data_IF_662962007776
#
_entry.id   IF_662962007776
#
_cell.length_a   1.000
_cell.length_b   1.000
_cell.length_c   1.000
_cell.angle_alpha   90.00
_cell.angle_beta   90.00
_cell.angle_gamma   90.00
#
_symmetry.space_group_name_H-M   'P 1'
#
loop_
_entity.id
_entity.type
_entity.pdbx_description
1 polymer ?
#
# COMPACT_ATOMS: atom_id res chain seq x y z
N UNK A 1 66.97 -97.38 9.73
CA UNK A 1 65.20 -96.93 9.71
C UNK A 1 64.52 -95.93 10.48
N UNK A 2 64.39 -96.22 11.93
CA UNK A 2 63.31 -95.78 12.75
C UNK A 2 64.02 -94.18 12.87
N UNK A 3 65.31 -93.90 13.41
CA UNK A 3 65.79 -92.72 13.15
C UNK A 3 65.30 -91.48 11.62
N UNK A 4 65.90 -92.40 11.08
CA UNK A 4 65.14 -91.99 9.46
C UNK A 4 64.13 -91.25 9.09
N UNK A 5 63.30 -92.17 9.40
CA UNK A 5 61.48 -91.69 9.53
C UNK A 5 61.39 -90.74 10.77
N UNK A 6 62.08 -90.29 11.74
CA UNK A 6 61.41 -89.52 12.62
C UNK A 6 62.06 -88.33 12.00
N UNK A 7 63.25 -88.25 11.31
CA UNK A 7 63.79 -87.11 10.96
C UNK A 7 63.29 -86.73 9.97
N UNK A 8 62.40 -87.04 9.16
CA UNK A 8 61.11 -86.88 7.61
C UNK A 8 60.07 -86.48 8.24
N UNK A 9 59.56 -87.02 9.43
CA UNK A 9 58.40 -86.91 10.08
C UNK A 9 58.74 -84.94 10.80
N UNK A 10 59.70 -84.87 11.44
CA UNK A 10 60.12 -83.95 12.08
C UNK A 10 59.99 -82.66 10.82
N UNK A 11 60.74 -82.61 9.94
CA UNK A 11 61.24 -82.01 8.50
C UNK A 11 59.46 -81.67 8.26
N UNK A 12 59.39 -82.66 7.66
CA UNK A 12 57.67 -82.47 7.35
C UNK A 12 56.86 -81.44 8.36
N UNK A 13 56.72 -82.03 9.73
CA UNK A 13 55.89 -81.07 10.22
C UNK A 13 56.53 -79.41 10.72
N UNK A 14 57.59 -79.26 10.55
CA UNK A 14 58.25 -78.11 10.47
C UNK A 14 57.97 -77.10 8.90
N UNK A 15 57.38 -77.64 8.07
CA UNK A 15 57.28 -77.25 6.75
C UNK A 15 55.62 -77.02 6.84
N UNK A 16 55.17 -77.78 7.62
CA UNK A 16 53.55 -77.54 7.38
C UNK A 16 53.34 -76.33 8.44
N UNK A 17 54.22 -76.33 9.64
CA UNK A 17 54.06 -75.19 10.50
C UNK A 17 54.29 -74.06 9.79
N UNK A 18 55.40 -73.84 8.93
CA UNK A 18 56.12 -72.50 8.66
C UNK A 18 54.93 -72.43 7.19
N UNK A 19 54.46 -73.25 6.44
CA UNK A 19 52.73 -73.21 5.51
C UNK A 19 51.83 -72.38 6.59
N UNK A 20 51.76 -73.07 7.74
CA UNK A 20 50.26 -72.76 8.16
C UNK A 20 50.61 -71.10 8.76
N UNK A 21 51.77 -71.11 9.57
CA UNK A 21 52.03 -69.94 9.82
C UNK A 21 52.28 -68.45 8.66
N UNK A 22 52.99 -68.77 7.41
CA UNK A 22 52.42 -67.67 6.39
C UNK A 22 51.48 -67.55 5.65
N UNK A 23 50.53 -69.07 6.26
CA UNK A 23 48.63 -68.71 5.50
C UNK A 23 48.23 -67.65 6.30
N UNK A 24 48.49 -67.52 7.67
CA UNK A 24 47.88 -66.84 8.43
C UNK A 24 48.68 -65.11 8.83
N UNK A 25 49.75 -65.04 8.14
CA UNK A 25 50.33 -63.77 8.10
C UNK A 25 49.83 -63.09 6.52
N UNK A 26 49.74 -64.10 6.02
CA UNK A 26 49.07 -63.30 4.83
C UNK A 26 47.56 -63.06 4.91
N UNK A 27 46.56 -63.62 5.45
CA UNK A 27 45.39 -63.58 6.00
C UNK A 27 44.96 -62.67 6.40
N UNK A 28 46.21 -62.22 7.59
CA UNK A 28 46.11 -61.02 8.02
C UNK A 28 46.58 -59.46 7.97
N UNK A 29 47.30 -59.63 6.83
CA UNK A 29 47.96 -58.75 5.96
C UNK A 29 46.53 -58.37 5.16
N UNK A 30 46.09 -59.45 4.29
CA UNK A 30 44.60 -59.26 3.55
C UNK A 30 43.26 -58.49 4.34
N UNK A 31 43.07 -59.42 5.68
CA UNK A 31 42.45 -58.80 6.49
C UNK A 31 42.55 -57.23 7.04
N UNK A 32 44.02 -56.79 7.11
CA UNK A 32 43.87 -55.36 7.79
C UNK A 32 43.87 -54.52 6.41
N UNK A 33 44.74 -55.16 5.17
CA UNK A 33 44.10 -54.19 3.51
C UNK A 33 42.88 -53.80 3.07
N UNK A 34 41.91 -55.04 3.65
CA UNK A 34 40.67 -54.84 3.74
C UNK A 34 39.62 -53.93 4.59
N UNK A 35 39.98 -53.31 5.53
CA UNK A 35 39.82 -52.38 6.76
C UNK A 35 40.45 -50.86 6.52
N UNK A 36 41.51 -51.11 5.78
CA UNK A 36 41.90 -49.90 5.16
C UNK A 36 41.39 -49.38 3.61
N UNK A 37 40.73 -50.17 3.05
CA UNK A 37 40.32 -50.28 1.60
C UNK A 37 38.59 -49.61 2.23
N UNK A 38 37.84 -50.19 3.46
CA UNK A 38 36.50 -50.25 3.89
C UNK A 38 36.33 -48.65 4.36
N UNK A 39 37.59 -48.42 5.37
CA UNK A 39 37.76 -46.94 5.56
C UNK A 39 38.06 -45.92 4.48
N UNK A 40 38.96 -46.28 4.05
CA UNK A 40 38.50 -45.15 2.82
C UNK A 40 37.76 -44.89 1.92
N UNK A 41 36.56 -46.17 1.86
CA UNK A 41 35.48 -45.61 1.03
C UNK A 41 34.71 -45.61 1.96
N UNK A 42 34.62 -45.61 3.07
CA UNK A 42 33.77 -44.54 4.14
C UNK A 42 33.92 -43.20 4.12
N UNK A 43 35.50 -42.59 3.84
CA UNK A 43 35.69 -41.33 3.82
C UNK A 43 35.84 -40.95 2.68
N UNK A 44 35.71 -41.58 1.47
CA UNK A 44 35.22 -41.13 0.07
C UNK A 44 33.94 -40.42 0.52
N UNK A 45 33.04 -41.55 0.60
CA UNK A 45 31.56 -41.54 0.53
C UNK A 45 30.91 -40.06 1.59
N UNK A 46 32.09 -39.63 2.78
CA UNK A 46 32.09 -38.98 3.48
C UNK A 46 32.26 -37.67 3.15
N UNK A 47 33.50 -37.29 1.98
CA UNK A 47 33.72 -36.28 1.02
C UNK A 47 32.79 -35.82 -0.05
N UNK A 48 32.18 -37.18 -0.78
CA UNK A 48 31.26 -36.90 -1.61
C UNK A 48 30.17 -35.90 -1.35
N UNK A 49 29.50 -36.31 0.14
CA UNK A 49 28.32 -36.14 0.41
C UNK A 49 28.66 -34.55 1.22
N UNK A 50 29.72 -34.29 1.17
CA UNK A 50 30.25 -33.04 1.31
C UNK A 50 30.25 -32.29 0.63
N UNK A 51 30.90 -31.97 -0.55
CA UNK A 51 31.07 -31.66 -2.04
C UNK A 51 29.73 -31.46 -2.29
N UNK A 52 28.57 -32.41 -2.43
CA UNK A 52 27.01 -32.35 -2.72
C UNK A 52 26.28 -30.90 -1.86
N UNK A 53 26.53 -31.27 -0.61
CA UNK A 53 25.95 -30.70 0.28
C UNK A 53 26.73 -28.89 0.41
N UNK A 54 27.95 -28.62 -0.12
CA UNK A 54 28.36 -27.08 -0.45
C UNK A 54 28.16 -26.81 -1.98
N UNK A 55 27.85 -27.79 -3.17
CA UNK A 55 27.10 -27.66 -4.47
C UNK A 55 25.77 -26.76 -3.80
N UNK A 56 25.15 -27.53 -3.56
CA UNK A 56 23.65 -27.49 -3.06
C UNK A 56 23.33 -25.87 -2.37
N UNK A 57 24.16 -25.66 -1.67
CA UNK A 57 24.52 -24.19 -0.48
C UNK A 57 25.09 -23.34 -1.35
N UNK A 58 25.74 -23.45 -2.23
CA UNK A 58 26.54 -22.49 -3.38
C UNK A 58 25.27 -21.89 -4.21
N UNK A 59 24.70 -23.11 -4.80
CA UNK A 59 23.51 -23.06 -5.70
C UNK A 59 22.27 -22.01 -5.06
N UNK A 60 22.08 -22.41 -4.10
CA UNK A 60 21.15 -21.60 -3.13
C UNK A 60 21.45 -19.73 -2.95
N UNK A 61 22.74 -19.42 -2.63
CA UNK A 61 23.51 -18.38 -2.72
C UNK A 61 23.16 -17.52 -3.81
N UNK A 62 23.81 -18.35 -4.40
CA UNK A 62 23.97 -17.75 -5.92
C UNK A 62 21.89 -17.07 -6.74
N UNK A 63 21.44 -17.98 -6.20
CA UNK A 63 19.72 -17.46 -6.25
C UNK A 63 19.84 -17.17 -5.80
N UNK A 64 19.64 -16.40 -4.40
CA UNK A 64 19.40 -15.67 -3.80
C UNK A 64 19.87 -14.14 -3.88
N UNK A 65 21.32 -13.95 -4.65
CA UNK A 65 21.72 -13.02 -5.08
C UNK A 65 21.24 -12.77 -6.52
N UNK A 66 20.96 -13.39 -6.99
CA UNK A 66 20.43 -12.72 -8.82
C UNK A 66 18.99 -12.65 -8.35
N UNK A 67 18.26 -13.06 -7.22
CA UNK A 67 17.25 -12.37 -7.00
C UNK A 67 17.12 -11.01 -6.02
N UNK A 68 18.08 -11.19 -5.34
CA UNK A 68 18.05 -9.46 -5.13
C UNK A 68 18.52 -8.18 -5.96
N UNK A 69 19.35 -8.74 -6.79
CA UNK A 69 19.97 -8.10 -7.52
C UNK A 69 18.53 -7.89 -8.63
N UNK A 70 18.03 -9.01 -9.32
CA UNK A 70 16.59 -8.21 -10.06
C UNK A 70 16.12 -7.21 -9.48
N UNK A 71 15.37 -7.50 -8.18
CA UNK A 71 14.83 -6.41 -7.00
C UNK A 71 15.24 -5.21 -6.97
N UNK A 72 16.60 -5.34 -6.87
CA UNK A 72 17.72 -3.95 -6.78
C UNK A 72 17.84 -2.82 -8.28
N UNK A 73 17.41 -3.65 -9.20
CA UNK A 73 17.37 -3.68 -10.76
C UNK A 73 16.12 -2.86 -11.34
N UNK A 74 15.12 -3.34 -10.58
CA UNK A 74 13.33 -2.57 -10.89
C UNK A 74 13.44 -0.98 -9.46
N UNK A 75 13.86 -0.82 -8.53
CA UNK A 75 13.76 -0.42 -7.67
C UNK A 75 14.21 1.09 -8.12
N UNK A 76 14.99 1.50 -8.72
CA UNK A 76 14.64 3.33 -9.13
C UNK A 76 13.77 3.93 -10.17
N UNK A 77 13.00 2.96 -11.20
CA UNK A 77 11.75 3.08 -11.53
C UNK A 77 10.79 3.20 -10.33
N UNK A 78 10.71 2.67 -9.48
CA UNK A 78 9.65 3.15 -7.99
C UNK A 78 10.22 4.29 -7.46
N UNK A 79 11.28 4.56 -7.09
CA UNK A 79 11.67 5.84 -6.65
C UNK A 79 11.27 7.25 -7.48
N UNK A 80 11.68 7.01 -8.52
CA UNK A 80 11.38 8.34 -10.30
C UNK A 80 9.20 8.61 -10.24
N UNK A 81 8.89 7.24 -9.67
CA UNK A 81 7.01 7.49 -9.82
C UNK A 81 7.26 7.76 -8.08
N UNK A 82 7.39 7.41 -7.27
CA UNK A 82 7.13 8.05 -5.78
C UNK A 82 7.16 9.84 -5.84
N UNK A 83 8.40 10.59 -6.42
CA UNK A 83 8.75 11.75 -7.05
C UNK A 83 7.79 12.50 -7.73
N UNK A 84 7.64 11.63 -9.04
CA UNK A 84 6.20 12.36 -9.66
C UNK A 84 4.75 12.47 -8.82
N UNK A 85 4.72 11.29 -8.10
CA UNK A 85 3.41 11.17 -6.97
C UNK A 85 3.61 12.50 -6.05
N UNK A 86 4.83 12.95 -5.39
CA UNK A 86 5.00 13.59 -4.64
C UNK A 86 4.95 15.48 -5.10
N UNK A 87 5.17 15.18 -6.71
CA UNK A 87 4.98 16.78 -7.46
C UNK A 87 3.26 16.84 -7.20
N UNK A 88 2.59 15.68 -7.72
CA UNK A 88 1.10 15.44 -7.91
C UNK A 88 0.20 16.26 -6.89
N UNK A 89 0.67 15.63 -5.85
CA UNK A 89 0.22 15.79 -4.54
C UNK A 89 0.17 17.15 -3.99
N UNK A 90 1.70 17.57 -4.16
CA UNK A 90 2.20 19.15 -4.02
C UNK A 90 0.77 20.01 -4.81
N UNK A 91 0.91 19.76 -5.87
CA UNK A 91 0.42 20.76 -7.30
C UNK A 91 -1.57 20.27 -6.86
N UNK A 92 -2.01 19.07 -6.14
CA UNK A 92 -3.36 18.76 -5.38
C UNK A 92 -3.28 19.50 -3.87
N UNK A 93 -2.60 20.41 -3.61
CA UNK A 93 -2.88 21.01 -2.22
C UNK A 93 -3.75 22.08 -2.22
N UNK A 94 -5.26 21.71 -1.24
CA UNK A 94 -5.82 22.86 -1.22
C UNK A 94 -6.91 23.05 -2.11
N UNK A 95 -6.60 21.57 -3.35
CA UNK A 95 -7.49 21.36 -4.53
C UNK A 95 -8.35 20.36 -4.52
N UNK A 96 -8.07 19.09 -4.44
CA UNK A 96 -8.92 17.70 -4.43
C UNK A 96 -8.02 16.92 -2.83
N UNK A 97 -8.58 16.31 -2.52
CA UNK A 97 -8.60 15.50 -1.83
C UNK A 97 -7.82 14.09 -1.92
N UNK A 98 -6.83 14.21 -1.12
CA UNK A 98 -5.97 13.18 -1.59
C UNK A 98 -5.30 12.34 -0.44
N UNK A 99 -6.14 12.12 0.44
CA UNK A 99 -5.95 11.35 1.68
C UNK A 99 -5.59 9.64 1.59
N UNK A 100 -6.88 9.25 1.14
CA UNK A 100 -7.00 7.70 0.00
C UNK A 100 -5.66 7.41 -0.90
N UNK A 101 -5.29 8.30 -1.38
CA UNK A 101 -4.35 8.19 -2.83
C UNK A 101 -3.12 8.34 -1.74
N UNK A 102 -2.99 8.72 -0.98
CA UNK A 102 -1.57 8.93 0.08
C UNK A 102 -1.39 7.45 1.05
N UNK A 103 -2.23 7.26 1.36
CA UNK A 103 -2.79 5.83 1.95
C UNK A 103 -2.77 4.71 1.26
N UNK A 104 -2.71 4.72 -0.10
CA UNK A 104 -2.51 3.79 -1.08
C UNK A 104 -0.95 3.75 -1.55
N UNK A 105 -0.60 4.71 -1.71
CA UNK A 105 0.40 5.08 -1.67
C UNK A 105 1.93 4.47 -0.68
N UNK A 106 1.36 4.79 0.83
CA UNK A 106 2.30 4.31 1.82
C UNK A 106 1.92 2.76 1.60
N UNK A 107 1.12 2.14 1.33
CA UNK A 107 0.83 1.00 1.48
C UNK A 107 1.85 0.55 0.13
N UNK A 108 1.55 0.70 -0.91
CA UNK A 108 2.65 0.41 -2.17
C UNK A 108 4.41 0.54 -1.73
N UNK A 109 4.92 1.59 -1.26
CA UNK A 109 6.26 1.90 -0.52
C UNK A 109 6.52 0.82 0.49
N UNK A 110 5.32 0.50 1.60
CA UNK A 110 6.02 -0.79 2.42
C UNK A 110 6.09 -1.87 1.73
N UNK A 111 5.25 -2.31 0.85
CA UNK A 111 5.03 -4.02 -0.27
C UNK A 111 6.54 -3.96 -0.52
N UNK A 112 7.50 -2.56 -1.39
CA UNK A 112 8.48 -2.76 -1.79
C UNK A 112 9.68 -2.49 -1.22
N UNK A 113 9.27 -1.80 0.21
CA UNK A 113 10.43 -2.17 1.42
C UNK A 113 10.62 -3.25 2.09
N UNK A 114 9.30 -4.54 2.07
CA UNK A 114 9.77 -5.64 2.60
C UNK A 114 10.19 -6.71 1.38
N UNK A 115 10.01 -6.43 0.06
CA UNK A 115 10.39 -6.83 -1.18
C UNK A 115 11.57 -7.62 -0.84
N UNK A 116 12.33 -8.66 -1.16
CA UNK A 116 13.42 -9.24 -1.38
C UNK A 116 14.08 -9.90 -2.67
N UNK A 117 13.09 -11.12 -3.13
CA UNK A 117 13.41 -11.55 -4.59
C UNK A 117 12.24 -11.36 -5.59
N UNK A 118 11.02 -10.95 -5.34
CA UNK A 118 10.24 -10.74 -6.43
C UNK A 118 10.60 -9.23 -7.19
N UNK A 119 11.30 -9.36 -8.47
CA UNK A 119 10.94 -8.03 -8.76
C UNK A 119 9.39 -7.77 -9.40
N UNK A 120 8.87 -8.42 -9.47
CA UNK A 120 7.19 -8.36 -10.23
C UNK A 120 6.12 -7.70 -8.98
N UNK A 121 7.04 -7.70 -7.70
CA UNK A 121 6.18 -6.90 -6.93
C UNK A 121 6.50 -5.54 -6.79
N UNK A 122 7.80 -5.06 -7.07
CA UNK A 122 8.33 -3.90 -7.17
C UNK A 122 7.40 -3.03 -8.56
N UNK A 123 7.25 -3.91 -9.39
CA UNK A 123 6.93 -3.65 -11.05
C UNK A 123 5.41 -3.47 -10.61
N UNK A 124 4.98 -4.08 -10.27
CA UNK A 124 3.32 -3.57 -9.37
C UNK A 124 2.98 -2.98 -8.90
N UNK A 125 3.65 -2.30 -7.73
CA UNK A 125 3.85 -1.07 -6.88
C UNK A 125 4.04 0.25 -7.66
N UNK A 126 5.31 -0.05 -8.84
CA UNK A 126 5.50 1.03 -9.91
C UNK A 126 4.58 1.69 -10.51
N UNK A 127 3.38 0.34 -10.62
CA UNK A 127 2.37 0.67 -11.49
C UNK A 127 1.07 1.61 -10.81
N UNK A 128 1.01 1.11 -9.69
CA UNK A 128 -0.36 1.20 -8.51
C UNK A 128 0.37 3.02 -8.29
N UNK A 129 1.45 2.91 -8.18
CA UNK A 129 2.03 4.86 -7.76
C UNK A 129 1.84 5.53 -8.88
N UNK A 130 2.17 4.84 -10.60
CA UNK A 130 1.61 5.49 -11.26
C UNK A 130 0.30 6.20 -11.61
N UNK A 131 -0.79 5.16 -11.56
CA UNK A 131 -2.18 5.32 -11.65
C UNK A 131 -2.89 6.42 -10.51
N UNK A 132 -1.90 6.40 -9.48
CA UNK A 132 -2.39 7.29 -8.60
C UNK A 132 -1.86 8.24 -8.89
N UNK A 133 -0.90 8.87 -9.17
CA UNK A 133 -0.11 10.29 -9.94
C UNK A 133 -1.21 10.40 -10.73
N UNK A 134 -1.51 9.57 -12.01
CA UNK A 134 -2.09 9.83 -13.35
C UNK A 134 -3.85 10.57 -12.80
N UNK A 135 -4.35 9.64 -11.82
CA UNK A 135 -5.32 10.41 -10.80
C UNK A 135 -5.77 11.55 -10.45
N UNK A 136 -4.59 11.95 -9.69
CA UNK A 136 -4.51 12.78 -8.58
C UNK A 136 -4.39 14.26 -9.84
N UNK A 137 -3.71 13.81 -11.03
CA UNK A 137 -3.14 14.70 -12.14
C UNK A 137 -4.47 15.50 -12.89
N UNK A 138 -5.38 14.32 -13.33
CA UNK A 138 -6.93 14.42 -13.69
C UNK A 138 -7.66 15.08 -12.86
N UNK A 139 -7.94 14.54 -11.84
CA UNK A 139 -8.75 15.48 -10.55
C UNK A 139 -8.36 17.06 -10.51
N UNK A 140 -7.26 17.03 -10.28
CA UNK A 140 -6.63 18.52 -10.60
C UNK A 140 -7.14 19.26 -11.58
N UNK A 141 -6.49 18.72 -13.08
CA UNK A 141 -7.49 19.13 -14.21
C UNK A 141 -8.76 19.12 -14.52
N UNK A 142 -9.39 18.04 -13.64
CA UNK A 142 -11.28 18.51 -13.71
C UNK A 142 -11.57 19.89 -12.42
N UNK A 143 -10.78 19.86 -12.08
CA UNK A 143 -10.93 20.69 -10.70
C UNK A 143 -10.78 22.24 -11.26
N UNK A 144 -9.00 22.37 -12.22
CA UNK A 144 -9.64 23.39 -12.95
C UNK A 144 -10.28 23.86 -13.79
N UNK A 145 -10.41 22.86 -14.81
CA UNK A 145 -12.06 23.05 -15.54
C UNK A 145 -13.08 23.66 -14.67
N UNK A 146 -13.80 23.64 -13.53
CA UNK A 146 -14.52 23.88 -12.73
C UNK A 146 -14.32 25.21 -12.85
N UNK A 147 -13.41 25.71 -12.29
CA UNK A 147 -13.15 26.93 -11.91
C UNK A 147 -14.06 28.11 -12.73
N UNK A 148 -13.77 27.51 -14.24
CA UNK A 148 -13.80 28.24 -14.79
C UNK A 148 -15.40 28.31 -15.48
N UNK A 149 -16.06 27.60 -15.03
CA UNK A 149 -17.56 27.08 -15.00
C UNK A 149 -18.72 28.09 -14.74
N UNK A 150 -17.74 29.03 -13.82
CA UNK A 150 -19.76 29.67 -13.11
C UNK A 150 -19.77 30.77 -13.75
N UNK A 151 -21.15 31.31 -13.36
CA UNK A 151 -22.01 32.13 -13.93
C UNK A 151 -20.78 33.37 -14.26
N UNK A 152 -21.03 34.33 -15.49
CA UNK A 152 -20.17 35.48 -15.67
C UNK A 152 -20.56 36.87 -14.63
N UNK A 153 -19.86 37.41 -13.53
CA UNK A 153 -20.04 38.04 -12.83
C UNK A 153 -19.05 38.27 -11.83
N UNK A 154 -18.90 39.18 -10.96
CA UNK A 154 -17.82 39.35 -10.36
C UNK A 154 -18.23 38.41 -8.95
N UNK A 155 -17.26 37.58 -8.19
CA UNK A 155 -17.88 36.57 -7.71
C UNK A 155 -18.17 37.03 -6.07
N UNK A 156 -18.30 38.35 -5.68
CA UNK A 156 -18.55 39.00 -4.61
C UNK A 156 -19.22 40.46 -5.07
N UNK A 157 -20.16 40.72 -4.14
CA UNK A 157 -20.71 42.11 -4.50
C UNK A 157 -20.79 42.97 -3.49
N UNK A 158 -21.53 42.21 -2.18
CA UNK A 158 -21.52 43.28 -0.70
C UNK A 158 -20.74 43.00 -0.03
N UNK A 159 -20.06 41.91 0.03
CA UNK A 159 -19.26 41.52 0.90
C UNK A 159 -17.61 41.84 0.92
N UNK A 160 -17.16 42.73 -0.36
CA UNK A 160 -16.17 43.47 -1.06
C UNK A 160 -15.20 42.11 -0.88
N UNK A 161 -14.22 42.11 -1.65
CA UNK A 161 -12.85 41.46 -1.59
C UNK A 161 -11.95 40.49 -0.44
N UNK A 162 -12.44 41.37 0.31
CA UNK A 162 -11.82 40.97 1.88
C UNK A 162 -12.81 39.80 2.22
N UNK A 163 -13.93 40.15 2.13
CA UNK A 163 -15.43 39.29 2.70
C UNK A 163 -14.70 37.74 1.97
N UNK A 164 -15.09 37.99 0.58
CA UNK A 164 -14.85 37.12 -0.50
C UNK A 164 -13.65 35.78 -0.47
N UNK A 165 -12.78 36.40 -0.12
CA UNK A 165 -11.37 35.80 0.41
C UNK A 165 -11.31 35.04 1.61
N UNK A 166 -11.94 35.68 2.50
CA UNK A 166 -12.65 34.66 3.89
C UNK A 166 -12.87 33.58 3.52
N UNK A 167 -14.37 33.40 2.76
CA UNK A 167 -15.08 32.88 2.69
C UNK A 167 -14.66 31.58 2.07
N UNK A 168 -13.62 32.08 0.63
CA UNK A 168 -13.42 31.40 -0.22
C UNK A 168 -11.78 30.21 0.72
N UNK A 169 -11.52 31.23 1.54
CA UNK A 169 -10.49 30.39 2.83
C UNK A 169 -10.74 28.89 3.34
N UNK A 170 -11.88 29.55 3.85
CA UNK A 170 -12.90 28.46 4.86
C UNK A 170 -13.39 27.71 3.88
N UNK A 171 -13.65 27.53 3.01
CA UNK A 171 -14.24 26.26 1.91
C UNK A 171 -12.86 25.67 1.45
N UNK A 172 -11.68 26.29 0.94
CA UNK A 172 -10.58 25.86 1.01
C UNK A 172 -9.90 24.91 1.79
N UNK A 173 -10.02 25.14 3.27
CA UNK A 173 -9.57 24.69 4.31
C UNK A 173 -10.32 23.59 4.72
N UNK A 174 -11.85 23.29 4.39
CA UNK A 174 -12.47 22.14 4.08
C UNK A 174 -12.59 21.21 3.08
N UNK A 175 -11.36 21.50 1.93
CA UNK A 175 -11.51 20.42 1.28
C UNK A 175 -12.15 20.92 0.04
N UNK A 176 -12.87 22.19 -0.44
CA UNK A 176 -13.69 22.55 -1.09
C UNK A 176 -13.08 23.87 -2.49
N UNK A 177 -12.01 23.57 -2.63
CA UNK A 177 -10.44 24.72 -3.35
C UNK A 177 -11.24 24.35 -4.96
N UNK A 178 -11.83 23.22 -5.09
CA UNK A 178 -12.40 22.89 -6.39
C UNK A 178 -13.83 23.54 -6.39
N UNK A 179 -14.67 23.42 -5.67
CA UNK A 179 -16.06 24.16 -6.28
C UNK A 179 -16.07 25.71 -6.12
N UNK A 180 -16.60 25.95 -7.53
CA UNK A 180 -16.89 27.52 -7.43
C UNK A 180 -17.71 28.25 -6.77
N UNK A 181 -16.92 29.29 -6.13
CA UNK A 181 -17.66 29.99 -4.93
C UNK A 181 -18.08 31.36 -5.62
N UNK A 182 -19.40 31.71 -5.22
CA UNK A 182 -19.81 33.26 -5.57
C UNK A 182 -20.79 33.81 -4.76
N UNK A 183 -20.78 35.01 -4.22
CA UNK A 183 -22.07 35.51 -3.45
C UNK A 183 -23.61 35.62 -4.27
N UNK A 184 -24.62 35.71 -3.35
CA UNK A 184 -25.53 36.12 -3.80
C UNK A 184 -26.75 35.76 -2.63
N UNK A 185 -27.84 36.83 -2.60
CA UNK A 185 -28.48 37.16 -2.00
C UNK A 185 -29.70 36.25 -1.89
N UNK A 186 -29.82 35.36 -2.83
CA UNK A 186 -30.53 34.36 -2.68
C UNK A 186 -29.81 33.24 -2.54
N UNK A 187 -30.31 32.50 -1.58
CA UNK A 187 -29.77 30.74 -1.56
C UNK A 187 -31.25 29.81 -1.22
N UNK A 188 -31.33 28.52 -1.87
CA UNK A 188 -32.59 28.19 -1.97
C UNK A 188 -33.77 28.10 -1.51
N UNK A 189 -34.33 29.44 -2.34
CA UNK A 189 -35.59 30.25 -2.08
C UNK A 189 -35.46 31.77 -1.13
N UNK A 190 -34.64 32.12 -0.21
CA UNK A 190 -33.82 33.34 -0.16
C UNK A 190 -33.55 33.37 1.27
N UNK A 191 -33.45 32.28 2.23
CA UNK A 191 -33.43 32.39 4.49
C UNK A 191 -31.64 31.37 4.31
N UNK A 192 -31.49 31.12 3.60
CA UNK A 192 -29.93 29.77 3.84
C UNK A 192 -29.24 31.11 3.79
N UNK A 193 -28.33 30.63 4.59
CA UNK A 193 -26.89 31.51 4.85
C UNK A 193 -25.77 30.98 3.82
N UNK A 194 -25.87 30.25 2.37
CA UNK A 194 -25.30 29.26 2.09
C UNK A 194 -25.82 28.09 0.80
N UNK A 195 -25.52 27.82 -0.09
CA UNK A 195 -26.35 26.76 -0.47
C UNK A 195 -25.59 26.14 -1.90
N UNK A 196 -25.11 24.90 -1.55
CA UNK A 196 -24.74 24.02 -2.92
C UNK A 196 -25.91 23.80 -4.00
N UNK A 197 -25.00 23.86 -5.44
CA UNK A 197 -25.78 23.73 -6.39
C UNK A 197 -25.05 22.36 -7.44
N UNK A 198 -26.39 21.34 -7.92
CA UNK A 198 -26.10 20.06 -8.85
C UNK A 198 -24.75 20.33 -9.57
N UNK A 199 -24.91 21.86 -9.86
CA UNK A 199 -23.98 22.06 -11.34
C UNK A 199 -22.77 22.25 -10.80
N UNK A 200 -22.15 22.30 -9.45
CA UNK A 200 -20.77 22.18 -8.86
C UNK A 200 -20.18 23.33 -7.85
N UNK A 201 -21.19 24.24 -7.80
CA UNK A 201 -20.86 25.50 -7.07
C UNK A 201 -21.36 25.69 -5.84
N UNK A 202 -21.07 26.37 -4.86
CA UNK A 202 -21.53 27.07 -3.84
C UNK A 202 -21.97 28.33 -3.86
N UNK A 203 -23.35 28.72 -3.41
CA UNK A 203 -23.44 30.50 -3.07
C UNK A 203 -23.60 30.76 -1.50
N UNK A 204 -23.22 31.86 -1.50
CA UNK A 204 -22.95 32.31 0.14
C UNK A 204 -23.76 33.63 0.12
N UNK A 205 -24.09 34.06 1.24
CA UNK A 205 -24.70 35.74 1.21
C UNK A 205 -24.09 36.35 2.10
N UNK A 206 -24.00 37.83 1.68
CA UNK A 206 -22.66 38.42 2.02
C UNK A 206 -22.33 38.48 3.77
N UNK A 207 -23.53 38.67 4.43
CA UNK A 207 -23.65 38.50 6.09
C UNK A 207 -22.31 37.25 6.94
N UNK A 208 -22.25 36.51 5.74
CA UNK A 208 -21.81 35.28 6.69
C UNK A 208 -19.75 35.04 6.30
N UNK A 209 -19.61 36.43 5.73
CA UNK A 209 -18.02 36.60 5.52
C UNK A 209 -18.02 37.21 7.10
N UNK A 210 -18.77 37.82 7.75
CA UNK A 210 -18.65 38.37 9.14
C UNK A 210 -18.79 37.06 10.31
N UNK A 211 -19.36 35.68 10.23
CA UNK A 211 -19.48 34.83 11.32
C UNK A 211 -17.95 34.38 11.96
N UNK A 212 -18.09 33.67 13.06
CA UNK A 212 -17.14 32.91 13.54
C UNK A 212 -16.61 32.14 12.36
N UNK A 213 -14.83 31.78 12.81
CA UNK A 213 -14.39 30.39 12.10
C UNK A 213 -14.92 29.57 11.62
N UNK A 214 -14.93 28.78 13.22
CA UNK A 214 -15.93 27.82 13.50
C UNK A 214 -17.25 27.52 12.54
N UNK A 215 -18.05 28.72 12.40
CA UNK A 215 -19.47 28.76 12.34
C UNK A 215 -19.01 28.68 10.49
N UNK A 216 -18.47 29.59 10.22
CA UNK A 216 -17.66 29.70 8.55
C UNK A 216 -17.26 28.75 8.08
N UNK A 217 -16.44 27.98 8.80
CA UNK A 217 -15.80 26.76 7.98
C UNK A 217 -17.22 25.29 8.14
N UNK A 218 -17.79 25.54 9.56
CA UNK A 218 -18.93 24.64 9.28
C UNK A 218 -19.70 24.94 8.12
N UNK A 219 -19.93 25.86 7.98
CA UNK A 219 -21.10 26.20 7.03
C UNK A 219 -20.73 25.77 5.67
N UNK A 220 -19.41 25.90 5.46
CA UNK A 220 -18.61 25.96 4.39
C UNK A 220 -18.62 24.16 3.51
N UNK A 221 -18.27 23.75 5.03
CA UNK A 221 -17.95 22.17 4.92
C UNK A 221 -19.73 21.17 4.77
N UNK A 222 -20.38 21.57 5.43
CA UNK A 222 -22.03 21.34 5.02
C UNK A 222 -22.46 21.62 3.96
N UNK A 223 -22.32 22.74 2.76
CA UNK A 223 -22.68 23.11 1.79
C UNK A 223 -21.58 22.17 0.49
N UNK A 224 -20.27 21.89 0.81
CA UNK A 224 -19.48 21.22 0.26
C UNK A 224 -19.83 19.32 0.75
N UNK A 225 -20.69 19.30 1.90
CA UNK A 225 -20.80 17.90 1.40
C UNK A 225 -22.26 17.62 0.62
N UNK A 226 -22.97 18.73 0.48
CA UNK A 226 -24.05 18.41 -1.26
C UNK A 226 -23.90 18.56 -2.12
N UNK A 227 -22.56 19.12 -2.39
CA UNK A 227 -22.11 18.99 -3.82
C UNK A 227 -21.55 17.49 -3.81
N UNK A 228 -21.09 16.86 -2.48
CA UNK A 228 -20.73 15.28 -2.64
C UNK A 228 -21.86 14.55 -3.02
N UNK A 229 -23.23 14.80 -2.14
CA UNK A 229 -24.43 14.01 -2.31
C UNK A 229 -24.77 14.41 -3.30
N UNK A 230 -24.80 15.53 -4.29
CA UNK A 230 -25.51 15.44 -5.77
C UNK A 230 -24.59 14.32 -6.77
N UNK A 231 -23.28 14.20 -6.26
CA UNK A 231 -22.93 13.66 -7.13
C UNK A 231 -23.18 11.63 -7.31
N UNK A 232 -23.44 11.36 -5.63
CA UNK A 232 -23.70 10.34 -5.94
C UNK A 232 -25.58 9.96 -5.95
N UNK A 233 -26.50 10.82 -6.04
CA UNK A 233 -27.77 11.55 -5.63
C UNK A 233 -28.97 10.30 -5.75
N UNK A 234 -28.67 9.21 -6.76
CA UNK A 234 -29.17 7.89 -7.09
C UNK A 234 -28.71 7.06 -6.26
N UNK A 235 -27.58 6.26 -6.33
CA UNK A 235 -27.23 5.70 -4.90
C UNK A 235 -27.18 5.97 -4.06
N UNK A 236 -27.03 6.68 -3.48
CA UNK A 236 -27.93 7.60 -2.05
C UNK A 236 -28.87 7.18 -1.65
N UNK A 237 -30.43 7.94 -3.27
CA UNK A 237 -31.44 7.70 -2.28
C UNK A 237 -32.24 6.03 -2.71
N UNK A 238 -31.03 5.58 -2.93
CA UNK A 238 -31.32 4.06 -3.26
C UNK A 238 -31.28 3.04 -1.88
N UNK A 239 -30.07 3.91 -1.19
CA UNK A 239 -29.72 2.85 -0.06
C UNK A 239 -30.51 2.57 1.47
N UNK A 240 -31.19 1.40 1.47
CA UNK A 240 -31.41 1.56 2.90
C UNK A 240 -30.92 2.24 4.19
N UNK A 241 -29.62 2.00 3.97
CA UNK A 241 -28.58 2.92 5.24
C UNK A 241 -28.89 4.57 5.11
N UNK A 242 -29.15 5.06 4.37
CA UNK A 242 -29.70 6.46 4.07
C UNK A 242 -31.35 6.63 4.66
N UNK A 243 -31.60 5.97 4.55
CA UNK A 243 -33.47 6.11 5.24
C UNK A 243 -33.49 5.58 6.70
N UNK A 244 -32.62 4.44 6.86
CA UNK A 244 -32.79 3.99 8.40
C UNK A 244 -31.32 4.89 9.13
N UNK A 245 -30.52 5.70 8.25
CA UNK A 245 -30.10 6.26 9.95
C UNK A 245 -29.91 8.01 9.77
N UNK A 246 -30.59 8.26 8.57
CA UNK A 246 -30.61 9.70 8.24
C UNK A 246 -32.41 9.95 7.83
N UNK A 247 -33.53 9.15 7.92
CA UNK A 247 -34.40 9.34 7.38
C UNK A 247 -34.73 9.60 6.75
N UNK A 248 -34.05 9.97 5.36
CA UNK A 248 -33.61 10.39 4.03
C UNK A 248 -33.31 12.06 3.82
N UNK A 249 -32.85 12.46 5.06
CA UNK A 249 -32.74 14.02 5.18
C UNK A 249 -31.55 14.24 4.88
N UNK A 250 -31.27 15.30 3.44
CA UNK A 250 -29.78 15.31 3.11
C UNK A 250 -29.16 16.44 3.93
N UNK A 251 -29.84 17.22 4.72
CA UNK A 251 -29.82 18.32 5.33
C UNK A 251 -28.55 17.73 6.73
N UNK A 252 -29.57 16.92 6.87
CA UNK A 252 -28.94 16.08 8.24
C UNK A 252 -27.58 15.34 8.26
N UNK A 253 -27.83 14.76 6.87
CA UNK A 253 -26.73 13.87 6.53
C UNK A 253 -25.34 14.60 5.78
N UNK A 254 -25.98 16.00 5.47
CA UNK A 254 -24.93 16.96 5.36
C UNK A 254 -23.79 17.68 7.03
N UNK A 255 -24.85 17.87 7.46
CA UNK A 255 -24.49 17.95 8.78
C UNK A 255 -23.62 16.94 9.70
N UNK A 256 -23.83 15.52 9.04
CA UNK A 256 -23.05 14.15 9.57
C UNK A 256 -21.62 14.19 8.99
N UNK A 257 -21.62 14.81 7.53
CA UNK A 257 -20.29 14.84 6.77
C UNK A 257 -19.91 16.09 7.02
N UNK A 258 -20.08 16.71 8.29
CA UNK A 258 -19.09 17.84 8.43
C UNK A 258 -18.94 17.70 9.78
N UNK A 259 -18.87 16.99 10.18
CA UNK A 259 -18.73 16.79 11.69
C UNK A 259 -17.58 15.31 11.28
N UNK A 260 -17.74 14.47 10.46
CA UNK A 260 -16.50 13.86 10.21
C UNK A 260 -15.40 14.81 9.78
N UNK A 261 -15.60 15.65 8.73
CA UNK A 261 -14.30 16.50 8.83
C UNK A 261 -13.54 17.38 9.44
N UNK A 262 -14.25 17.27 10.60
CA UNK A 262 -14.04 17.98 12.01
C UNK A 262 -14.70 19.14 12.15
N UNK A 263 -15.67 19.61 11.38
CA UNK A 263 -16.34 20.81 11.43
C UNK A 263 -17.47 20.77 12.44
N UNK A 264 -17.74 19.82 13.62
CA UNK A 264 -18.98 20.08 13.94
C UNK A 264 -19.94 21.65 14.02
N UNK A 265 -21.35 21.27 14.08
CA UNK A 265 -21.99 22.61 13.37
C UNK A 265 -23.09 22.11 15.02
N UNK A 266 -24.12 22.95 15.41
CA UNK A 266 -25.26 22.97 16.53
C UNK A 266 -25.77 20.99 16.56
N UNK A 267 -25.57 20.51 14.89
CA UNK A 267 -26.25 19.20 15.19
C UNK A 267 -25.34 18.27 15.11
N UNK A 268 -25.65 17.24 16.55
CA UNK A 268 -24.88 15.77 16.57
C UNK A 268 -25.11 14.38 15.40
N UNK A 269 -24.19 13.42 15.57
CA UNK A 269 -24.32 12.54 14.80
C UNK A 269 -23.43 11.54 16.05
N UNK A 270 -24.56 10.15 15.92
CA UNK A 270 -24.06 9.18 16.18
C UNK A 270 -22.71 8.06 15.72
N UNK A 271 -22.13 7.25 16.11
CA UNK A 271 -21.23 6.78 15.64
C UNK A 271 -21.30 6.01 13.96
N UNK A 272 -22.41 5.20 13.98
CA UNK A 272 -22.90 5.18 12.65
C UNK A 272 -23.03 5.54 11.72
N UNK A 273 -23.96 6.68 11.98
CA UNK A 273 -24.18 7.74 11.06
C UNK A 273 -23.07 8.36 11.03
N UNK A 274 -21.44 8.81 11.76
CA UNK A 274 -20.55 9.31 11.60
C UNK A 274 -19.67 8.51 10.70
N UNK A 275 -19.42 6.98 10.59
CA UNK A 275 -18.98 6.34 9.97
C UNK A 275 -19.63 5.62 8.71
N UNK A 276 -20.75 5.56 8.15
CA UNK A 276 -21.49 5.87 6.96
C UNK A 276 -21.14 7.27 6.30
N UNK A 277 -21.07 8.33 6.63
CA UNK A 277 -21.45 9.59 6.08
C UNK A 277 -19.82 10.14 5.22
N UNK A 278 -18.94 9.17 6.00
CA UNK A 278 -17.40 9.42 6.11
C UNK A 278 -17.16 8.59 4.63
N UNK A 279 -17.98 7.26 4.30
CA UNK A 279 -17.78 6.45 3.38
C UNK A 279 -18.10 7.59 2.16
N UNK A 280 -18.90 8.63 1.77
CA UNK A 280 -19.65 9.44 1.00
C UNK A 280 -18.18 10.68 0.31
N UNK A 281 -17.67 10.73 1.31
CA UNK A 281 -16.48 11.44 0.81
C UNK A 281 -15.28 10.71 0.44
N UNK A 282 -15.21 9.62 0.82
CA UNK A 282 -14.02 8.87 -0.17
C UNK A 282 -14.66 7.84 -0.70
N UNK A 283 -15.99 8.27 -1.87
CA UNK A 283 -16.90 7.62 -2.93
C UNK A 283 -17.12 6.27 -2.74
N UNK A 284 -17.12 5.77 -1.45
CA UNK A 284 -17.90 4.18 -0.86
C UNK A 284 -19.06 3.78 -1.61
N UNK A 285 -19.70 4.85 -1.28
CA UNK A 285 -21.36 4.73 -2.01
C UNK A 285 -21.44 5.16 -3.32
N UNK A 286 -21.95 4.39 -3.92
CA UNK A 286 -22.04 4.39 -5.58
C UNK A 286 -23.02 3.63 -6.04
#
# INVERSE_FOLDING_TARGET
MRRSLAVAAVLGALLAAGVVDRAEAVDSERASALSELRTLTTSLDTAQGRESHLHGTIEAAQKETDERSAVLAVRPAFVDEVGALAAALSGAEGKVDTSADRAAAVSAQQAVLAERRDPAVVVNATATVHALTAKITGDVAAWQAAQFSGPRGPAWSSSGPDGYARVRAALDRVGGGGVGLYESASCAGGNAPACANSNGYIKYRADIAGWSADRLNWAMAHELAHIYQFQVWGALTSADAYQSLFGGNPEFLANCMAVVRGFPGSVGCNADQQAWASGIWVGAVR
#
